data_IF_542553018611
#
_entry.id   IF_542553018611
#
_cell.length_a   1.000
_cell.length_b   1.000
_cell.length_c   1.000
_cell.angle_alpha   90.00
_cell.angle_beta   90.00
_cell.angle_gamma   90.00
#
_symmetry.space_group_name_H-M   'P 1'
#
loop_
_entity.id
_entity.type
_entity.pdbx_description
1 polymer ?
#
# COMPACT_ATOMS: atom_id res chain seq x y z
N UNK A 1 -20.15 0.89 29.96
CA UNK A 1 -18.48 0.31 30.18
C UNK A 1 -18.30 -1.47 30.15
N UNK A 2 -18.45 -2.30 28.82
CA UNK A 2 -18.14 -3.44 29.00
C UNK A 2 -16.86 -3.39 29.03
N UNK A 3 -16.70 -4.87 29.93
CA UNK A 3 -15.16 -5.52 30.32
C UNK A 3 -14.54 -6.15 28.80
N UNK A 4 -13.17 -5.81 28.90
CA UNK A 4 -12.90 -6.82 27.24
C UNK A 4 -13.08 -8.11 27.13
N UNK A 5 -13.44 -8.85 28.13
CA UNK A 5 -13.44 -10.30 28.57
C UNK A 5 -14.71 -10.37 27.85
N UNK A 6 -15.98 -9.25 28.02
CA UNK A 6 -17.37 -9.53 28.47
C UNK A 6 -17.89 -8.95 26.79
N UNK A 7 -17.02 -8.18 25.80
CA UNK A 7 -16.83 -7.92 24.76
C UNK A 7 -16.33 -8.91 23.52
N UNK A 8 -14.92 -9.68 23.81
CA UNK A 8 -14.93 -11.26 23.77
C UNK A 8 -15.85 -11.86 23.50
N UNK A 9 -16.33 -12.03 24.73
CA UNK A 9 -17.13 -13.43 24.54
C UNK A 9 -18.61 -13.22 23.67
N UNK A 10 -18.71 -11.68 23.46
CA UNK A 10 -20.19 -11.37 22.84
C UNK A 10 -20.01 -11.50 21.60
N UNK A 11 -18.47 -11.14 20.59
CA UNK A 11 -18.39 -11.52 19.32
C UNK A 11 -18.36 -12.65 19.27
N UNK A 12 -17.28 -13.77 19.92
CA UNK A 12 -17.35 -15.16 19.79
C UNK A 12 -19.11 -15.60 19.81
N UNK A 13 -20.04 -15.12 20.55
CA UNK A 13 -20.96 -15.63 20.50
C UNK A 13 -21.75 -15.14 19.26
N UNK A 14 -21.89 -14.21 18.78
CA UNK A 14 -22.06 -13.66 17.68
C UNK A 14 -21.34 -14.20 16.27
N UNK A 15 -20.53 -14.73 16.30
CA UNK A 15 -19.74 -15.27 15.50
C UNK A 15 -20.02 -16.90 15.22
N UNK A 16 -20.57 -17.22 16.22
CA UNK A 16 -21.28 -18.51 16.37
C UNK A 16 -22.53 -18.70 15.97
N UNK A 17 -23.11 -17.29 15.62
CA UNK A 17 -24.52 -17.70 14.93
C UNK A 17 -24.21 -16.99 13.40
N UNK A 18 -23.08 -16.73 13.41
CA UNK A 18 -23.01 -16.42 11.55
C UNK A 18 -22.65 -17.28 10.92
N UNK A 19 -23.26 -17.95 10.81
CA UNK A 19 -22.91 -18.87 9.29
C UNK A 19 -22.40 -18.23 8.42
N UNK A 20 -21.44 -17.67 8.08
CA UNK A 20 -21.48 -16.69 7.01
C UNK A 20 -20.78 -18.23 5.96
N UNK A 21 -21.81 -18.76 5.17
CA UNK A 21 -20.99 -19.19 4.00
C UNK A 21 -20.03 -18.22 3.21
N UNK A 22 -19.16 -18.19 4.04
CA UNK A 22 -17.71 -18.27 2.31
C UNK A 22 -17.92 -18.72 1.14
N UNK A 23 -18.27 -17.75 0.37
CA UNK A 23 -18.18 -18.67 -0.84
C UNK A 23 -16.32 -19.20 -1.08
N UNK A 24 -16.63 -20.52 -1.44
CA UNK A 24 -15.00 -21.84 -1.65
C UNK A 24 -14.40 -20.46 -2.21
N UNK A 25 -13.33 -20.16 -1.47
CA UNK A 25 -12.27 -19.02 -1.79
C UNK A 25 -11.92 -20.04 -3.05
N UNK A 26 -11.85 -19.62 -4.02
CA UNK A 26 -10.93 -20.29 -5.33
C UNK A 26 -9.44 -19.74 -4.79
N UNK A 27 -8.02 -20.95 -4.38
CA UNK A 27 -7.13 -21.01 -3.76
C UNK A 27 -5.93 -19.85 -4.00
N UNK A 28 -6.35 -19.05 -5.28
CA UNK A 28 -5.92 -18.04 -5.94
C UNK A 28 -6.34 -16.34 -5.59
N UNK A 29 -7.42 -16.31 -5.35
CA UNK A 29 -8.15 -15.31 -4.72
C UNK A 29 -6.94 -14.27 -3.94
N UNK A 30 -6.43 -13.34 -3.61
CA UNK A 30 -6.01 -12.58 -2.70
C UNK A 30 -7.64 -11.63 -1.87
N UNK A 31 -7.84 -12.56 -0.70
CA UNK A 31 -8.68 -11.95 -0.06
C UNK A 31 -8.54 -10.63 0.78
N UNK A 32 -9.26 -9.65 -0.07
CA UNK A 32 -8.44 -8.15 0.28
C UNK A 32 -10.04 -7.41 1.51
N UNK A 33 -10.14 -8.12 2.32
CA UNK A 33 -11.93 -7.76 2.89
C UNK A 33 -12.89 -7.99 2.20
N UNK A 34 -14.56 -7.57 2.42
CA UNK A 34 -15.09 -7.82 1.82
C UNK A 34 -16.11 -8.60 2.60
N UNK A 35 -15.78 -9.55 4.21
CA UNK A 35 -16.71 -9.79 4.06
C UNK A 35 -18.17 -9.26 5.20
N UNK A 36 -17.53 -7.97 5.60
CA UNK A 36 -18.55 -7.06 5.61
C UNK A 36 -20.18 -7.10 4.42
N UNK A 37 -19.28 -6.63 3.53
CA UNK A 37 -20.05 -6.45 2.06
C UNK A 37 -20.76 -7.34 1.71
N UNK A 38 -20.81 -8.68 2.02
CA UNK A 38 -21.24 -10.25 1.37
C UNK A 38 -22.27 -10.50 2.70
N UNK A 39 -22.17 -9.83 4.03
CA UNK A 39 -22.78 -10.32 5.03
C UNK A 39 -24.06 -9.12 5.06
N UNK A 40 -23.62 -7.72 4.41
CA UNK A 40 -25.14 -6.91 4.53
C UNK A 40 -25.54 -6.76 3.46
N UNK A 41 -24.79 -6.55 2.51
CA UNK A 41 -25.50 -6.58 0.86
C UNK A 41 -25.46 -4.72 0.40
N UNK A 42 -26.60 -4.51 0.11
CA UNK A 42 -27.02 -3.12 0.07
C UNK A 42 -27.27 -2.59 1.55
N UNK A 43 -27.76 -3.37 2.52
CA UNK A 43 -28.69 -3.29 4.08
C UNK A 43 -27.52 -2.56 4.58
N UNK A 44 -27.27 -1.00 4.65
CA UNK A 44 -26.67 -0.16 5.20
C UNK A 44 -26.70 -0.20 7.02
N UNK A 45 -27.75 -0.22 7.64
CA UNK A 45 -28.49 -0.29 8.59
C UNK A 45 -27.63 -1.75 9.38
N UNK A 46 -27.91 -2.54 8.67
CA UNK A 46 -27.46 -4.00 8.80
C UNK A 46 -25.80 -3.66 9.01
N UNK A 47 -25.22 -3.09 8.18
CA UNK A 47 -23.53 -2.73 8.20
C UNK A 47 -23.21 -1.87 9.21
N UNK A 48 -24.06 -1.19 9.39
CA UNK A 48 -23.83 0.23 10.59
C UNK A 48 -23.39 -0.83 11.79
N UNK A 49 -24.08 -2.29 11.83
CA UNK A 49 -23.94 -2.97 13.25
C UNK A 49 -22.95 -3.95 13.13
N UNK A 50 -22.37 -4.11 12.00
CA UNK A 50 -20.79 -4.55 11.83
C UNK A 50 -19.66 -4.66 12.65
N UNK A 51 -18.90 -5.58 13.12
CA UNK A 51 -17.84 -4.88 13.52
C UNK A 51 -16.59 -5.54 12.33
N UNK A 52 -16.37 -4.37 11.58
CA UNK A 52 -15.11 -4.42 10.27
C UNK A 52 -13.94 -4.63 11.05
N UNK A 53 -13.63 -6.04 10.84
CA UNK A 53 -11.78 -6.20 11.16
C UNK A 53 -11.33 -7.01 10.20
N UNK A 54 -11.32 -7.23 8.98
CA UNK A 54 -11.07 -7.57 7.68
C UNK A 54 -10.51 -6.94 6.67
N UNK A 55 -10.39 -5.36 6.91
CA UNK A 55 -9.99 -4.37 6.15
C UNK A 55 -9.73 -2.99 7.43
N UNK A 56 -8.44 -2.43 7.05
CA UNK A 56 -7.87 -1.68 8.15
C UNK A 56 -8.18 0.15 7.09
N UNK A 57 -9.38 0.07 7.65
CA UNK A 57 -10.32 1.61 6.92
C UNK A 57 -10.30 2.04 8.16
N UNK A 58 -9.99 3.57 8.09
CA UNK A 58 -9.84 5.01 8.81
C UNK A 58 -11.08 4.59 9.96
N UNK A 59 -11.90 4.63 10.90
CA UNK A 59 -12.11 4.16 11.58
C UNK A 59 -13.29 6.09 12.17
N UNK A 60 -11.74 6.80 11.81
CA UNK A 60 -12.36 8.58 11.61
C UNK A 60 -12.63 8.44 10.38
N UNK A 61 -13.67 9.15 10.61
CA UNK A 61 -14.24 10.37 9.37
C UNK A 61 -13.30 11.42 8.41
N UNK A 62 -13.25 11.23 7.13
CA UNK A 62 -12.29 11.96 6.51
C UNK A 62 -12.33 13.74 6.74
N UNK A 63 -11.28 14.07 6.78
CA UNK A 63 -11.12 15.68 7.35
C UNK A 63 -12.40 16.42 6.36
N UNK A 64 -12.60 17.31 7.26
CA UNK A 64 -13.90 17.95 6.87
C UNK A 64 -13.80 18.69 5.88
N UNK A 65 -12.68 19.67 5.34
CA UNK A 65 -12.64 20.20 3.93
C UNK A 65 -12.53 19.27 2.87
N UNK A 66 -12.30 18.12 3.02
CA UNK A 66 -11.85 17.35 1.39
C UNK A 66 -13.62 16.73 1.37
N UNK A 67 -14.70 16.33 2.80
CA UNK A 67 -15.86 15.31 2.48
C UNK A 67 -16.64 17.07 1.91
N UNK A 68 -16.50 18.34 2.41
CA UNK A 68 -17.29 19.68 2.12
C UNK A 68 -16.57 19.77 0.79
N UNK A 69 -15.46 19.45 -0.16
CA UNK A 69 -14.85 20.09 -1.11
C UNK A 69 -15.67 18.94 -2.02
N UNK A 70 -15.77 17.59 -1.74
CA UNK A 70 -16.57 16.51 -2.79
C UNK A 70 -18.30 16.87 -2.39
N UNK A 71 -18.68 17.22 -1.70
CA UNK A 71 -20.39 17.44 -1.59
C UNK A 71 -20.72 18.92 -2.40
N UNK A 72 -19.70 19.98 -2.33
CA UNK A 72 -19.85 20.91 -3.34
C UNK A 72 -19.17 21.00 -4.79
N UNK A 73 -19.23 19.77 -5.18
CA UNK A 73 -18.65 19.28 -6.72
C UNK A 73 -19.19 18.15 -6.64
N UNK A 74 -20.07 17.39 -6.05
CA UNK A 74 -20.87 16.74 -6.79
C UNK A 74 -21.34 16.15 -7.98
N UNK A 75 -21.91 17.24 -8.34
CA UNK A 75 -22.84 16.81 -9.70
C UNK A 75 -21.96 17.45 -11.14
N UNK A 76 -20.80 17.62 -10.31
CA UNK A 76 -19.90 18.10 -11.71
C UNK A 76 -18.74 16.62 -11.82
N UNK A 77 -18.71 15.95 -10.38
CA UNK A 77 -17.71 14.34 -10.44
C UNK A 77 -18.51 13.35 -11.28
N UNK A 78 -20.05 13.93 -11.13
CA UNK A 78 -20.90 12.76 -11.79
C UNK A 78 -20.71 13.00 -13.40
N UNK A 79 -20.90 14.07 -13.36
CA UNK A 79 -21.08 14.60 -15.15
C UNK A 79 -19.57 14.87 -16.12
N UNK A 80 -18.74 15.37 -15.12
CA UNK A 80 -17.28 15.70 -16.16
C UNK A 80 -16.41 14.55 -15.76
N UNK A 81 -15.73 14.40 -17.48
CA UNK A 81 -14.55 13.28 -16.96
C UNK A 81 -12.97 14.52 -15.94
N UNK A 82 -12.39 13.30 -15.25
CA UNK A 82 -11.71 13.66 -14.80
C UNK A 82 -10.23 14.50 -15.32
N UNK A 83 -9.64 15.18 -15.24
CA UNK A 83 -8.43 15.65 -15.35
C UNK A 83 -7.18 14.51 -15.94
N UNK A 84 -6.93 13.92 -17.25
CA UNK A 84 -6.25 13.02 -17.97
C UNK A 84 -5.30 12.45 -17.41
N UNK A 85 -4.49 13.05 -16.88
CA UNK A 85 -3.43 12.91 -15.86
C UNK A 85 -3.46 13.40 -14.23
N UNK A 86 -4.71 13.43 -13.90
CA UNK A 86 -4.81 14.12 -12.60
C UNK A 86 -3.82 15.28 -12.26
N UNK A 87 -3.42 16.09 -13.04
CA UNK A 87 -2.80 17.43 -13.08
C UNK A 87 -2.91 18.16 -12.09
N UNK A 88 -4.25 18.95 -11.42
CA UNK A 88 -4.61 19.13 -9.81
C UNK A 88 -3.92 18.44 -8.77
N UNK A 89 -4.37 17.27 -8.87
CA UNK A 89 -3.87 16.59 -7.60
C UNK A 89 -2.37 16.63 -7.80
N UNK A 90 -1.67 16.12 -8.91
CA UNK A 90 -0.26 16.13 -8.93
C UNK A 90 0.52 17.10 -8.45
N UNK A 91 -0.04 18.65 -8.63
CA UNK A 91 0.34 19.80 -8.20
C UNK A 91 0.32 20.09 -6.60
N UNK A 92 -0.30 19.90 -6.31
CA UNK A 92 -0.80 19.92 -5.06
C UNK A 92 -0.39 18.97 -4.10
N UNK A 93 0.13 17.85 -4.80
CA UNK A 93 1.14 16.59 -4.14
C UNK A 93 2.51 17.26 -4.02
N UNK A 94 3.17 17.62 -5.43
CA UNK A 94 4.33 18.32 -5.65
C UNK A 94 4.56 19.16 -4.29
N UNK A 95 3.59 20.28 -4.41
CA UNK A 95 3.69 21.49 -3.30
C UNK A 95 3.69 20.85 -1.92
N UNK A 96 2.99 20.02 -1.43
CA UNK A 96 2.74 19.83 -0.11
C UNK A 96 3.96 18.80 0.34
N UNK A 97 4.54 17.80 -0.50
CA UNK A 97 5.70 16.57 -0.14
C UNK A 97 6.88 17.50 -0.77
N UNK A 98 6.97 18.31 -1.35
CA UNK A 98 8.37 19.47 -1.57
C UNK A 98 9.08 18.54 -2.45
N UNK A 99 8.26 17.42 -3.56
CA UNK A 99 8.93 16.63 -4.72
C UNK A 99 8.70 17.34 -5.92
N UNK A 100 9.36 16.70 -7.28
CA UNK A 100 8.70 16.90 -8.58
C UNK A 100 7.64 16.63 -9.43
N UNK A 101 6.85 17.82 -9.96
CA UNK A 101 5.35 17.16 -10.30
C UNK A 101 5.58 15.77 -11.33
N UNK A 102 7.19 16.03 -12.42
CA UNK A 102 7.78 14.90 -13.12
C UNK A 102 7.64 13.39 -12.77
N UNK A 103 8.18 13.63 -11.13
CA UNK A 103 8.42 12.26 -10.06
C UNK A 103 7.55 11.66 -9.41
N UNK A 104 6.07 12.44 -10.30
CA UNK A 104 4.79 11.47 -8.95
C UNK A 104 3.74 10.98 -10.30
N UNK A 105 3.59 9.89 -9.96
CA UNK A 105 2.41 9.02 -10.48
C UNK A 105 1.61 8.58 -9.75
N UNK A 106 0.08 8.43 -10.18
CA UNK A 106 -0.81 8.82 -9.59
C UNK A 106 -2.05 8.15 -9.74
N UNK A 107 -2.68 7.37 -9.25
CA UNK A 107 -3.77 5.63 -9.56
C UNK A 107 -4.79 5.55 -8.59
N UNK A 108 -5.86 5.09 -9.19
CA UNK A 108 -6.89 4.29 -8.34
C UNK A 108 -6.88 3.94 -7.64
N UNK A 109 -5.98 4.20 -6.40
CA UNK A 109 -5.59 3.33 -5.09
C UNK A 109 -3.97 2.90 -5.78
N UNK A 110 -3.61 1.96 -4.52
CA UNK A 110 -1.91 1.54 -4.37
C UNK A 110 -2.26 -0.09 -5.30
N UNK A 111 -3.43 -0.74 -5.04
CA UNK A 111 -3.46 -1.22 -5.83
C UNK A 111 -3.47 -1.78 -7.32
N UNK A 112 -4.20 -0.37 -7.79
CA UNK A 112 -4.05 0.17 -9.62
C UNK A 112 -2.58 -0.06 -10.14
N UNK A 113 -1.66 1.29 -8.55
CA UNK A 113 -0.08 1.28 -9.12
C UNK A 113 0.77 -0.02 -8.96
N UNK A 114 0.28 -1.36 -8.14
CA UNK A 114 1.14 -2.49 -8.17
C UNK A 114 0.66 -3.14 -9.58
N UNK A 115 -0.60 -3.54 -9.64
CA UNK A 115 -1.15 -4.36 -10.79
C UNK A 115 -0.35 -3.57 -11.66
N UNK A 116 -0.28 -2.20 -12.27
CA UNK A 116 0.51 -1.58 -13.77
C UNK A 116 1.38 -1.30 -13.95
N UNK A 117 2.50 -0.94 -12.88
CA UNK A 117 3.88 -1.18 -12.43
C UNK A 117 4.63 -2.04 -12.19
N UNK A 118 4.37 -3.53 -11.45
CA UNK A 118 4.92 -4.32 -11.10
C UNK A 118 5.24 -5.63 -12.54
N UNK A 119 4.27 -6.17 -13.35
CA UNK A 119 4.53 -6.65 -14.76
C UNK A 119 5.67 -6.04 -15.35
N UNK A 120 5.76 -4.70 -15.04
CA UNK A 120 6.82 -3.70 -16.29
C UNK A 120 8.35 -3.39 -15.29
N UNK A 121 8.44 -4.18 -14.31
CA UNK A 121 9.17 -3.65 -13.32
C UNK A 121 10.05 -5.08 -13.06
N UNK A 122 9.16 -6.25 -12.74
CA UNK A 122 9.52 -7.41 -12.64
C UNK A 122 9.37 -8.83 -13.31
N UNK A 123 9.46 -9.78 -13.90
CA UNK A 123 9.00 -10.61 -14.69
C UNK A 123 9.10 -12.10 -13.79
N UNK A 124 8.99 -13.32 -14.69
CA UNK A 124 8.82 -14.42 -14.69
C UNK A 124 10.31 -14.95 -13.73
N UNK A 125 11.31 -14.57 -13.94
CA UNK A 125 13.08 -14.88 -14.07
C UNK A 125 13.53 -13.77 -12.79
N UNK A 126 12.41 -13.15 -12.22
CA UNK A 126 13.53 -11.99 -11.19
C UNK A 126 13.19 -12.81 -10.08
N UNK A 127 14.23 -12.50 -9.22
CA UNK A 127 14.04 -12.77 -7.83
C UNK A 127 13.76 -11.95 -7.06
N UNK A 128 12.79 -12.07 -5.94
CA UNK A 128 12.05 -10.64 -5.25
C UNK A 128 12.31 -11.33 -3.81
N UNK A 129 12.53 -9.93 -3.20
CA UNK A 129 13.08 -10.46 -1.89
C UNK A 129 11.88 -9.39 -1.18
N UNK A 130 10.80 -10.09 -0.49
CA UNK A 130 9.75 -9.39 0.59
C UNK A 130 9.78 -9.54 2.07
N UNK A 131 9.39 -9.01 2.96
CA UNK A 131 9.29 -9.00 4.42
C UNK A 131 8.25 -10.22 4.48
N UNK A 132 8.52 -10.66 6.24
CA UNK A 132 7.19 -11.90 6.34
C UNK A 132 7.17 -11.55 7.72
N UNK A 133 6.37 -11.11 8.45
CA UNK A 133 4.58 -11.14 7.46
C UNK A 133 4.75 -9.54 6.97
N UNK A 134 3.82 -9.48 5.59
CA UNK A 134 3.49 -8.36 4.87
C UNK A 134 2.23 -8.89 4.16
N UNK A 135 1.50 -7.52 3.98
CA UNK A 135 0.25 -7.11 3.07
C UNK A 135 0.50 -8.61 1.96
N UNK A 136 -0.31 -9.15 2.03
CA UNK A 136 -0.73 -10.11 0.88
C UNK A 136 -1.08 -9.72 -0.34
N UNK A 137 -1.78 -8.59 -0.81
CA UNK A 137 -1.60 -8.38 -2.15
C UNK A 137 -0.02 -8.10 -2.80
N UNK A 138 0.93 -7.77 -2.22
CA UNK A 138 2.34 -8.05 -2.86
C UNK A 138 2.80 -9.27 -3.15
N UNK A 139 2.77 -10.37 -2.13
CA UNK A 139 2.62 -11.97 -2.46
C UNK A 139 1.70 -12.47 -3.61
N UNK A 140 0.49 -12.06 -3.65
CA UNK A 140 -0.52 -12.80 -4.54
C UNK A 140 0.14 -12.20 -6.31
N UNK A 141 0.51 -10.60 -6.28
CA UNK A 141 0.55 -9.98 -7.32
C UNK A 141 2.20 -10.97 -8.34
N UNK A 142 3.01 -10.98 -7.06
CA UNK A 142 3.78 -11.74 -7.23
C UNK A 142 4.37 -13.09 -7.75
N UNK A 143 3.77 -13.86 -7.33
CA UNK A 143 3.14 -15.31 -7.31
C UNK A 143 2.05 -15.93 -8.27
N UNK A 144 1.20 -14.96 -8.39
CA UNK A 144 0.05 -15.51 -8.99
C UNK A 144 -0.25 -14.69 -10.32
N UNK A 145 0.10 -13.52 -10.80
CA UNK A 145 0.12 -12.64 -11.73
C UNK A 145 1.17 -12.76 -12.17
N UNK A 146 2.47 -12.43 -11.38
CA UNK A 146 4.19 -13.10 -12.52
C UNK A 146 4.76 -14.22 -12.19
N UNK A 147 4.65 -14.56 -11.56
CA UNK A 147 5.18 -15.65 -11.39
C UNK A 147 6.17 -15.91 -11.21
N UNK A 148 7.12 -14.94 -10.71
CA UNK A 148 8.41 -14.90 -10.24
C UNK A 148 9.14 -15.65 -8.92
N UNK A 149 10.30 -15.58 -8.54
CA UNK A 149 11.12 -16.23 -7.31
C UNK A 149 10.32 -15.14 -6.39
N UNK A 150 10.03 -15.76 -5.34
CA UNK A 150 9.83 -14.79 -4.14
C UNK A 150 10.69 -15.08 -2.80
N UNK A 151 11.20 -14.40 -2.31
CA UNK A 151 12.08 -14.83 -1.28
C UNK A 151 11.74 -13.94 -0.25
N UNK A 152 11.48 -14.85 0.98
CA UNK A 152 10.78 -14.35 2.48
C UNK A 152 11.61 -13.89 3.63
N UNK A 153 12.14 -12.63 3.96
CA UNK A 153 13.03 -12.23 4.92
C UNK A 153 12.08 -12.22 6.36
N UNK A 154 12.29 -12.99 6.83
CA UNK A 154 11.34 -13.35 8.04
C UNK A 154 11.40 -11.80 8.98
N UNK A 155 10.32 -11.73 10.00
CA UNK A 155 10.72 -10.97 11.14
C UNK A 155 10.09 -11.59 12.07
N UNK A 156 10.53 -11.65 13.35
CA UNK A 156 10.30 -12.28 14.80
C UNK A 156 9.56 -11.36 15.60
N UNK A 157 8.62 -12.40 16.07
CA UNK A 157 7.45 -11.15 16.91
C UNK A 157 8.44 -11.80 18.55
N UNK A 158 9.12 -12.48 18.41
CA UNK A 158 9.78 -12.43 19.63
C UNK A 158 11.20 -11.64 20.05
N UNK A 159 11.34 -11.02 18.48
CA UNK A 159 12.29 -9.42 18.31
C UNK A 159 11.58 -8.32 18.06
N UNK A 160 10.04 -8.27 18.39
CA UNK A 160 9.45 -7.48 18.10
C UNK A 160 9.05 -6.89 16.78
N UNK A 161 9.31 -7.74 15.61
CA UNK A 161 9.09 -7.77 14.56
C UNK A 161 10.32 -6.68 13.99
N UNK A 162 11.20 -6.37 14.12
CA UNK A 162 12.20 -5.35 14.01
C UNK A 162 12.92 -6.09 12.71
N UNK A 163 13.20 -5.51 12.02
CA UNK A 163 14.11 -5.39 10.50
C UNK A 163 15.69 -5.64 10.93
N UNK A 164 15.93 -6.92 10.76
CA UNK A 164 17.55 -6.86 10.97
C UNK A 164 18.61 -6.29 9.77
N UNK A 165 18.97 -5.29 9.84
CA UNK A 165 19.46 -4.47 8.81
C UNK A 165 20.52 -4.67 7.60
N UNK A 166 21.39 -5.59 8.80
CA UNK A 166 22.88 -6.18 8.20
C UNK A 166 22.08 -7.48 7.20
N UNK A 167 21.33 -8.03 8.03
CA UNK A 167 21.13 -9.36 7.40
C UNK A 167 20.10 -9.19 5.90
N UNK A 168 19.15 -8.36 5.81
CA UNK A 168 18.67 -7.27 4.66
C UNK A 168 19.49 -6.77 3.98
N UNK A 169 20.03 -5.93 4.13
CA UNK A 169 20.92 -5.58 2.85
C UNK A 169 21.57 -6.60 2.49
N UNK A 170 22.41 -7.59 3.35
CA UNK A 170 22.95 -9.06 2.83
C UNK A 170 22.47 -9.58 1.70
N UNK A 171 21.42 -9.97 1.89
CA UNK A 171 20.53 -11.01 0.75
C UNK A 171 19.95 -10.33 -0.02
N UNK A 172 19.80 -8.77 -0.07
CA UNK A 172 19.05 -8.59 -1.30
C UNK A 172 20.25 -8.49 -2.41
N UNK A 173 21.10 -8.35 -2.09
CA UNK A 173 22.31 -8.36 -3.22
C UNK A 173 21.78 -9.21 -4.32
N UNK A 174 21.82 -10.53 -3.57
CA UNK A 174 20.98 -11.37 -4.97
C UNK A 174 19.93 -11.68 -5.46
N UNK A 175 19.48 -10.31 -5.29
CA UNK A 175 17.84 -10.34 -5.77
C UNK A 175 17.61 -9.06 -6.80
N UNK A 176 16.77 -8.83 -7.97
CA UNK A 176 16.63 -8.58 -8.52
C UNK A 176 15.36 -6.83 -8.48
N UNK A 177 14.63 -7.37 -7.29
CA UNK A 177 13.67 -6.01 -6.80
C UNK A 177 13.80 -6.68 -4.97
N UNK A 178 13.21 -5.54 -4.18
CA UNK A 178 12.77 -5.54 -2.71
C UNK A 178 12.00 -4.71 -2.74
N UNK A 179 10.97 -5.44 -2.02
CA UNK A 179 9.70 -5.12 -1.76
C UNK A 179 9.38 -5.01 -0.01
N UNK A 180 9.38 -2.98 0.30
CA UNK A 180 9.01 -3.09 2.02
C UNK A 180 8.09 -2.27 2.09
N UNK A 181 7.52 -2.22 3.29
CA UNK A 181 6.28 -1.78 3.69
C UNK A 181 6.64 -0.72 5.15
N UNK A 182 6.49 0.20 5.27
CA UNK A 182 7.07 0.53 6.34
C UNK A 182 6.17 2.22 6.77
N UNK A 183 5.12 2.30 7.86
CA UNK A 183 5.51 1.12 8.83
C UNK A 183 5.07 -0.11 8.38
N UNK A 184 5.62 -1.47 8.46
CA UNK A 184 5.06 -2.42 8.13
C UNK A 184 3.25 -3.11 8.74
N UNK A 185 2.46 -3.64 7.09
CA UNK A 185 1.58 -4.25 7.45
C UNK A 185 1.40 -6.23 7.42
N UNK A 186 1.58 -6.83 8.46
CA UNK A 186 0.25 -6.27 9.65
C UNK A 186 1.00 -5.73 10.63
N UNK A 187 2.45 -5.77 10.86
CA UNK A 187 3.09 -5.66 12.56
C UNK A 187 3.07 -4.57 12.82
N UNK A 188 2.66 -2.90 12.50
CA UNK A 188 2.72 -1.98 12.74
C UNK A 188 4.03 -1.21 13.08
N UNK A 189 5.03 -2.15 12.61
CA UNK A 189 6.45 -1.93 13.18
C UNK A 189 6.84 -0.73 12.46
N UNK A 190 7.09 0.62 13.13
CA UNK A 190 7.95 1.44 12.04
C UNK A 190 9.42 1.01 12.04
N UNK A 191 10.18 1.25 10.88
CA UNK A 191 11.56 1.09 10.98
C UNK A 191 12.22 2.53 10.88
N UNK A 192 12.96 3.13 11.50
CA UNK A 192 13.46 4.26 11.64
C UNK A 192 14.70 4.46 10.71
N UNK A 193 15.28 3.42 10.81
CA UNK A 193 16.63 3.23 9.63
C UNK A 193 16.36 2.90 8.05
N UNK A 194 15.25 3.02 7.60
CA UNK A 194 14.68 2.34 6.13
C UNK A 194 15.64 3.10 5.22
N UNK A 195 15.91 4.74 5.38
CA UNK A 195 16.77 5.46 4.54
C UNK A 195 18.23 4.88 4.63
N UNK A 196 18.96 3.95 5.71
CA UNK A 196 19.98 3.16 5.73
C UNK A 196 20.13 2.26 4.94
N UNK A 197 19.12 1.52 5.31
CA UNK A 197 18.65 0.19 4.89
C UNK A 197 18.70 0.80 3.05
N UNK A 198 18.35 1.28 2.52
CA UNK A 198 17.94 1.23 1.06
C UNK A 198 19.09 2.04 0.64
N UNK A 199 20.41 3.40 1.29
CA UNK A 199 21.57 3.48 0.96
C UNK A 199 22.37 2.31 0.70
N UNK A 200 21.98 1.86 1.93
CA UNK A 200 23.01 0.33 2.01
C UNK A 200 22.93 -1.14 0.81
N UNK A 201 21.73 -1.16 0.38
CA UNK A 201 21.33 -2.00 -0.97
C UNK A 201 21.85 -1.78 -2.43
N UNK A 202 21.79 0.17 -2.38
CA UNK A 202 21.69 1.03 -3.59
C UNK A 202 23.33 1.32 -3.84
N UNK A 203 24.10 1.77 -2.53
CA UNK A 203 25.51 2.16 -2.59
C UNK A 203 26.76 0.71 -2.97
N UNK A 204 26.20 -0.32 -2.80
CA UNK A 204 27.01 -1.04 -3.35
C UNK A 204 27.17 -1.27 -4.42
N UNK A 205 27.63 -0.62 -5.54
CA UNK A 205 27.27 -0.22 -6.58
C UNK A 205 28.91 -1.05 -7.33
N UNK A 206 29.28 -1.81 -6.78
CA UNK A 206 30.48 -2.17 -7.21
C UNK A 206 30.01 -3.85 -7.60
N UNK A 207 29.75 -3.87 -8.62
CA UNK A 207 29.93 -5.00 -9.53
C UNK A 207 29.08 -6.20 -8.85
N UNK A 208 28.21 -5.90 -7.73
CA UNK A 208 27.74 -7.10 -7.47
C UNK A 208 26.40 -7.05 -6.95
N UNK A 209 25.54 -6.00 -6.98
CA UNK A 209 24.10 -5.48 -6.75
C UNK A 209 22.92 -5.68 -7.88
N UNK A 210 22.80 -6.69 -7.64
CA UNK A 210 21.19 -7.16 -8.76
C UNK A 210 20.32 -6.47 -9.01
N UNK A 211 20.17 -5.45 -7.44
CA UNK A 211 19.27 -4.73 -7.55
C UNK A 211 18.48 -3.36 -8.27
N UNK A 212 17.38 -3.86 -9.00
CA UNK A 212 16.74 -2.93 -10.16
C UNK A 212 15.91 -1.90 -9.65
N UNK A 213 15.03 -2.48 -8.53
CA UNK A 213 14.08 -1.81 -8.06
C UNK A 213 13.88 -1.85 -6.41
N UNK A 214 13.26 -1.06 -5.70
CA UNK A 214 13.17 -0.56 -4.64
C UNK A 214 12.09 0.12 -4.11
N UNK A 215 10.90 -1.59 -3.70
CA UNK A 215 10.04 -0.53 -3.55
C UNK A 215 9.37 -0.62 -2.23
N UNK A 216 9.19 0.75 -2.12
CA UNK A 216 8.62 1.56 -0.55
C UNK A 216 7.12 1.73 -0.29
N UNK A 217 6.53 0.87 0.32
CA UNK A 217 5.07 1.35 0.63
C UNK A 217 4.86 2.21 1.58
N UNK A 218 4.19 3.56 1.61
CA UNK A 218 4.59 4.43 2.70
C UNK A 218 3.50 4.53 3.26
N UNK A 219 2.09 3.72 2.94
CA UNK A 219 0.40 3.93 2.90
C UNK A 219 0.10 4.39 4.82
N UNK A 220 1.19 3.70 5.52
CA UNK A 220 0.93 4.03 7.03
C UNK A 220 1.93 5.17 7.80
N UNK A 221 2.68 6.03 7.41
CA UNK A 221 3.82 6.58 7.46
C UNK A 221 3.14 8.09 8.36
N UNK A 222 2.19 8.82 8.19
CA UNK A 222 1.21 9.73 8.44
C UNK A 222 0.91 9.02 9.70
N UNK A 223 0.68 8.57 10.11
CA UNK A 223 0.55 7.85 11.63
C UNK A 223 1.60 7.63 12.59
N UNK A 224 3.12 7.94 12.26
CA UNK A 224 3.73 8.18 13.01
C UNK A 224 4.42 9.32 13.40
N UNK A 225 4.52 9.79 14.69
CA UNK A 225 4.72 11.27 14.83
C UNK A 225 6.31 11.48 14.57
N UNK A 226 6.71 12.49 14.03
CA UNK A 226 8.26 12.54 13.08
C UNK A 226 8.86 11.93 12.55
N UNK A 227 8.10 11.33 11.36
CA UNK A 227 8.39 10.55 10.76
C UNK A 227 9.14 11.17 9.72
N UNK A 228 10.58 10.35 8.59
CA UNK A 228 11.03 10.81 7.44
C UNK A 228 10.21 10.08 6.12
N UNK A 229 10.32 11.11 5.30
CA UNK A 229 9.20 9.87 4.07
C UNK A 229 10.77 10.19 3.21
N UNK A 230 10.77 8.87 2.25
CA UNK A 230 11.98 8.62 1.32
C UNK A 230 11.51 9.31 0.22
N UNK A 231 10.51 10.17 -0.31
CA UNK A 231 10.03 10.44 -1.34
C UNK A 231 10.73 11.54 -2.16
N UNK A 232 11.99 12.24 -1.15
CA UNK A 232 12.56 13.13 -1.73
C UNK A 232 13.93 11.97 -2.14
N UNK A 233 14.45 11.37 -1.77
CA UNK A 233 15.36 10.30 -1.79
C UNK A 233 15.24 9.28 -2.91
N UNK A 234 14.05 9.52 -3.98
CA UNK A 234 14.31 9.14 -5.10
C UNK A 234 14.71 9.48 -6.27
N UNK A 235 15.38 11.23 -5.83
CA UNK A 235 16.38 11.83 -6.82
C UNK A 235 17.70 11.33 -6.40
N UNK A 236 17.89 11.02 -5.21
CA UNK A 236 19.10 10.39 -5.73
C UNK A 236 19.27 8.92 -6.13
N UNK A 237 18.45 8.25 -5.88
CA UNK A 237 18.28 6.86 -6.46
C UNK A 237 16.77 6.52 -7.69
N UNK A 238 17.65 6.06 -8.45
CA UNK A 238 16.01 6.04 -9.60
C UNK A 238 15.80 4.54 -9.68
N UNK A 239 16.51 3.67 -8.55
CA UNK A 239 15.54 2.52 -8.39
C UNK A 239 14.79 2.13 -7.62
N UNK A 240 14.52 3.45 -6.73
CA UNK A 240 13.83 4.02 -5.44
C UNK A 240 12.28 4.11 -6.20
N UNK A 241 11.34 3.55 -6.03
CA UNK A 241 9.90 4.00 -5.66
C UNK A 241 8.95 3.85 -4.48
N UNK A 242 8.51 5.07 -3.98
CA UNK A 242 7.94 5.30 -2.98
C UNK A 242 6.59 5.45 -3.17
N UNK A 243 5.78 4.95 -2.83
CA UNK A 243 3.80 4.04 -2.57
C UNK A 243 3.50 5.12 -1.82
N UNK A 244 2.18 5.63 -1.98
CA UNK A 244 1.37 5.96 -0.70
C UNK A 244 -0.69 6.30 -1.34
N UNK A 245 -0.48 5.63 -0.16
CA UNK A 245 -1.80 5.38 -0.12
C UNK A 245 -3.01 6.46 0.48
N UNK A 246 -3.71 7.05 -0.62
CA UNK A 246 -4.68 7.47 0.36
C UNK A 246 -5.68 7.65 1.26
N UNK A 247 -6.14 6.04 1.29
CA UNK A 247 -7.03 5.50 1.74
C UNK A 247 -6.84 5.43 3.44
N UNK A 248 -5.73 4.91 3.67
CA UNK A 248 -5.51 4.91 5.42
C UNK A 248 -5.54 5.63 6.29
N UNK A 249 -4.46 6.81 6.32
CA UNK A 249 -4.41 8.22 6.88
C UNK A 249 -5.39 8.84 6.77
N UNK A 250 -5.95 9.11 5.77
CA UNK A 250 -6.57 10.37 5.02
C UNK A 250 -7.95 9.85 4.78
N UNK A 251 -8.61 8.84 5.48
CA UNK A 251 -9.98 8.06 5.59
C UNK A 251 -10.65 8.32 4.11
N UNK A 252 -9.69 8.18 2.73
CA UNK A 252 -10.04 8.00 1.60
C UNK A 252 -10.66 6.92 0.74
N UNK A 253 -10.57 5.86 1.50
CA UNK A 253 -10.52 4.41 0.85
C UNK A 253 -11.58 4.56 0.03
N UNK A 254 -13.01 5.13 -0.26
CA UNK A 254 -13.65 4.83 -1.34
C UNK A 254 -13.44 6.01 -2.40
N UNK A 255 -12.55 6.81 -2.09
CA UNK A 255 -12.23 7.57 -3.50
C UNK A 255 -11.32 7.29 -4.23
N UNK A 256 -10.86 5.90 -3.94
CA UNK A 256 -9.52 5.14 -4.32
C UNK A 256 -8.11 6.28 -5.08
N UNK A 257 -8.04 6.99 -4.47
CA UNK A 257 -6.08 7.62 -4.64
C UNK A 257 -5.27 7.05 -3.58
N UNK A 258 -4.32 7.11 -4.55
CA UNK A 258 -2.70 6.92 -4.25
C UNK A 258 -1.92 7.43 -5.54
N UNK A 259 -0.38 7.33 -4.84
CA UNK A 259 0.49 8.05 -5.78
C UNK A 259 1.47 7.14 -5.13
N UNK A 260 2.68 7.49 -6.27
CA UNK A 260 4.17 6.72 -6.36
C UNK A 260 4.91 7.99 -6.71
N UNK A 261 5.94 8.10 -5.99
CA UNK A 261 7.31 9.29 -6.64
C UNK A 261 8.27 8.21 -6.93
N UNK A 262 9.23 8.73 -8.18
CA UNK A 262 10.13 7.98 -8.71
C UNK A 262 10.72 9.02 -9.49
N UNK A 263 12.11 8.74 -9.97
CA UNK A 263 12.73 9.46 -10.55
C UNK A 263 12.53 8.92 -12.07
N UNK A 264 11.57 7.92 -12.10
CA UNK A 264 11.78 6.96 -13.89
C UNK A 264 10.34 7.14 -13.73
N UNK A 265 9.17 8.32 -13.26
CA UNK A 265 8.04 8.39 -13.04
C UNK A 265 7.43 8.66 -15.17
N UNK A 266 8.44 9.33 -15.37
CA UNK A 266 8.28 9.91 -17.10
C UNK A 266 8.05 8.44 -18.03
N UNK A 267 8.98 7.47 -17.68
CA UNK A 267 8.57 6.06 -18.06
C UNK A 267 7.90 4.75 -18.03
N UNK A 268 7.16 5.02 -16.58
CA UNK A 268 6.70 4.55 -16.20
C UNK A 268 4.73 5.15 -16.49
N UNK A 269 5.13 6.58 -16.25
CA UNK A 269 3.72 6.49 -16.53
C UNK A 269 2.59 6.46 -17.54
N UNK A 270 3.41 5.83 -18.88
CA UNK A 270 2.62 5.27 -19.70
C UNK A 270 2.17 3.85 -19.57
N UNK A 271 1.87 3.36 -18.63
CA UNK A 271 1.52 1.84 -17.77
C UNK A 271 0.49 2.15 -17.21
N UNK A 272 -0.03 3.40 -16.83
CA UNK A 272 -1.07 4.01 -15.71
C UNK A 272 -2.49 4.64 -16.59
N UNK A 273 -3.11 4.05 -16.34
CA UNK A 273 -4.30 4.23 -17.59
C UNK A 273 -5.00 5.69 -16.92
N UNK A 274 -4.53 6.45 -18.33
CA UNK A 274 -5.15 7.68 -17.94
C UNK A 274 -6.61 7.71 -17.27
N UNK A 275 -7.05 9.52 -16.98
CA UNK A 275 -8.20 9.05 -16.07
C UNK A 275 -8.38 8.16 -14.87
N UNK A 276 -7.11 8.19 -14.19
CA UNK A 276 -6.84 7.06 -13.13
C UNK A 276 -7.68 7.10 -11.64
N UNK A 277 -7.87 8.78 -11.49
CA UNK A 277 -8.75 9.71 -10.07
C UNK A 277 -9.42 10.34 -10.88
N UNK A 278 -10.38 10.40 -10.12
CA UNK A 278 -11.10 11.80 -10.16
C UNK A 278 -11.46 12.81 -9.19
#
# INVERSE_FOLDING_TARGET
HLSIKEAIRRASNLLDQIVIDTPETKDDACYHGGASWAASGMDFDLRDQLIVADVLDSPFPPCPQASNAVIKNIERCFKESPPTQCEPLIQKIAQTRSVKEENILVSSGSSSLMFSLFPQLINEESKVLILSPMYGEYLHILTHLIGCNVTHFPLYPDEGFEIDKEGLISISREHDAVILVNPNSPTGVYCEDMEDIIRGILSNKSSQTNCKTIWVDETYIEYVKGYQSLENLTEEFQELIVCKSMSKCYALSGLRAAYAVTSNASYLRKFIPPWAVS
#
